data_IF_571228020389
#
_entry.id   IF_571228020389
#
_cell.length_a   1.000
_cell.length_b   1.000
_cell.length_c   1.000
_cell.angle_alpha   90.00
_cell.angle_beta   90.00
_cell.angle_gamma   90.00
#
_symmetry.space_group_name_H-M   'P 1'
#
loop_
_entity.id
_entity.type
_entity.pdbx_description
1 polymer ?
#
# COMPACT_ATOMS: atom_id res chain seq x y z
N UNK A 1 -12.88 -23.24 13.08
CA UNK A 1 -12.13 -22.97 11.98
C UNK A 1 -11.67 -21.27 12.01
N UNK A 2 -10.37 -21.12 11.96
CA UNK A 2 -9.98 -19.72 11.50
C UNK A 2 -9.91 -19.26 9.88
N UNK A 3 -11.38 -18.94 10.00
CA UNK A 3 -11.65 -18.24 8.27
C UNK A 3 -10.31 -17.44 7.69
N UNK A 4 -9.34 -18.28 7.15
CA UNK A 4 -8.33 -17.65 6.54
C UNK A 4 -9.15 -16.74 5.66
N UNK A 5 -9.15 -15.43 5.83
CA UNK A 5 -9.46 -14.22 5.07
C UNK A 5 -8.43 -13.89 3.91
N UNK A 6 -8.77 -14.36 3.12
CA UNK A 6 -8.09 -14.25 1.76
C UNK A 6 -8.31 -12.74 1.28
N UNK A 7 -6.81 -12.26 1.72
CA UNK A 7 -7.30 -10.66 1.71
C UNK A 7 -6.56 -10.30 0.17
N UNK A 8 -7.44 -10.41 -0.91
CA UNK A 8 -7.38 -10.28 -2.29
C UNK A 8 -6.91 -8.67 -2.40
N UNK A 9 -5.70 -7.97 -2.73
CA UNK A 9 -4.97 -7.08 -2.42
C UNK A 9 -5.00 -6.34 -4.45
N UNK A 10 -5.84 -5.68 -4.71
CA UNK A 10 -5.69 -4.98 -5.85
C UNK A 10 -4.60 -3.77 -5.64
N UNK A 11 -4.21 -3.97 -7.08
CA UNK A 11 -3.16 -2.94 -6.95
C UNK A 11 -3.21 -2.40 -8.31
N UNK A 12 -3.86 -1.04 -8.25
CA UNK A 12 -4.21 0.04 -9.62
C UNK A 12 -2.83 0.90 -9.88
N UNK A 13 -2.16 0.94 -10.97
CA UNK A 13 -1.78 2.09 -11.88
C UNK A 13 -2.19 3.28 -11.47
N UNK A 14 -1.59 4.39 -10.98
CA UNK A 14 -2.97 6.16 -11.03
C UNK A 14 -1.34 6.98 -10.92
N UNK A 15 -1.91 7.92 -11.66
CA UNK A 15 -1.01 9.18 -12.06
C UNK A 15 -1.69 10.32 -10.63
N UNK A 16 -1.02 10.55 -9.82
CA UNK A 16 -1.26 11.30 -8.87
C UNK A 16 -0.28 12.88 -8.96
N UNK A 17 -0.68 13.83 -9.43
CA UNK A 17 -0.01 15.02 -9.64
C UNK A 17 1.26 14.66 -10.58
N UNK A 18 0.99 14.39 -11.55
CA UNK A 18 1.92 13.62 -12.69
C UNK A 18 3.07 12.28 -12.20
N UNK A 19 3.24 12.13 -11.80
CA UNK A 19 3.81 11.06 -10.64
C UNK A 19 2.87 9.58 -11.06
N UNK A 20 3.28 8.49 -11.11
CA UNK A 20 3.21 7.27 -11.56
C UNK A 20 3.48 6.50 -10.31
N UNK A 21 2.03 6.11 -9.38
CA UNK A 21 2.13 5.91 -8.54
C UNK A 21 0.98 4.14 -8.17
N UNK A 22 1.55 3.42 -7.54
CA UNK A 22 0.61 2.31 -7.15
C UNK A 22 0.15 2.25 -6.33
N UNK A 23 -1.61 2.21 -6.30
CA UNK A 23 -2.42 2.74 -5.34
C UNK A 23 -2.91 1.11 -5.00
N UNK A 24 -3.00 0.81 -4.02
CA UNK A 24 -2.79 -0.21 -3.11
C UNK A 24 -4.81 -0.29 -2.67
N UNK A 25 -5.46 -1.42 -3.08
CA UNK A 25 -6.77 -1.34 -2.45
C UNK A 25 -7.36 -2.76 -1.88
N UNK A 26 -8.11 -2.87 -0.89
CA UNK A 26 -8.57 -3.86 0.11
C UNK A 26 -10.12 -4.13 0.08
N UNK A 27 -10.58 -4.92 -1.30
CA UNK A 27 -12.14 -4.61 -1.44
C UNK A 27 -12.70 -3.08 -2.40
N UNK A 28 -12.69 -2.27 -1.30
CA UNK A 28 -13.28 -1.24 -1.51
C UNK A 28 -12.29 0.12 -1.37
N UNK A 29 -11.64 -0.43 -0.44
CA UNK A 29 -10.87 0.49 1.10
C UNK A 29 -9.42 0.95 0.09
N UNK A 30 -9.09 1.78 0.19
CA UNK A 30 -7.65 2.14 0.00
C UNK A 30 -6.53 1.91 0.86
N UNK A 31 -5.79 1.23 1.17
CA UNK A 31 -4.72 1.05 1.78
C UNK A 31 -3.35 1.84 2.02
N UNK A 32 -3.30 2.49 1.28
CA UNK A 32 -2.30 3.41 0.85
C UNK A 32 -1.81 3.58 -0.61
N UNK A 33 -0.52 3.50 -1.29
CA UNK A 33 -0.04 3.82 -2.45
C UNK A 33 1.83 3.41 -2.33
N UNK A 34 2.15 3.09 -3.33
CA UNK A 34 3.18 3.10 -3.69
C UNK A 34 4.24 3.75 -4.72
N UNK A 35 5.18 4.08 -4.70
CA UNK A 35 5.59 4.85 -5.81
C UNK A 35 6.90 4.47 -5.88
N UNK A 36 7.89 4.20 -7.00
CA UNK A 36 9.24 4.24 -7.24
C UNK A 36 10.13 5.46 -7.18
N UNK A 37 11.23 5.91 -6.23
CA UNK A 37 11.95 7.08 -5.98
C UNK A 37 13.16 5.88 -6.57
N UNK A 38 13.67 6.50 -7.82
CA UNK A 38 15.44 6.04 -7.79
C UNK A 38 15.14 4.56 -7.98
N UNK A 39 16.22 4.45 -6.57
CA UNK A 39 16.17 2.83 -6.50
C UNK A 39 15.62 2.14 -5.12
N UNK A 40 14.82 3.32 -4.39
CA UNK A 40 14.24 3.33 -3.33
C UNK A 40 12.73 3.25 -3.62
N UNK A 41 11.48 2.91 -2.75
CA UNK A 41 10.06 2.92 -2.80
C UNK A 41 9.33 3.90 -1.99
N UNK A 42 8.70 4.88 -2.24
CA UNK A 42 8.08 5.67 -1.37
C UNK A 42 6.35 4.95 -1.43
N UNK A 43 6.41 4.79 0.08
CA UNK A 43 5.04 4.11 0.39
C UNK A 43 4.42 5.31 0.79
N UNK A 44 3.03 5.55 0.90
CA UNK A 44 2.01 6.77 0.99
C UNK A 44 1.25 5.80 2.09
N UNK A 45 1.11 6.03 3.24
CA UNK A 45 -0.54 5.40 3.91
C UNK A 45 -1.31 6.34 3.89
N UNK A 46 -2.69 5.81 4.08
CA UNK A 46 -4.06 6.37 3.81
C UNK A 46 -4.09 7.82 4.59
N UNK A 47 -3.35 7.58 5.97
CA UNK A 47 -3.07 9.23 6.98
C UNK A 47 -2.28 10.26 6.14
N UNK A 48 -1.46 9.59 5.15
CA UNK A 48 -0.41 11.13 3.76
C UNK A 48 0.90 11.15 4.85
N UNK A 49 0.84 9.89 5.61
CA UNK A 49 2.44 9.43 5.83
C UNK A 49 3.50 8.98 5.01
N UNK A 50 4.13 9.26 4.64
CA UNK A 50 5.04 8.66 3.63
C UNK A 50 6.28 8.13 4.20
N UNK A 51 6.95 6.50 4.24
CA UNK A 51 8.19 6.05 4.45
C UNK A 51 8.77 5.35 3.37
N UNK A 52 10.08 5.06 3.19
CA UNK A 52 11.24 4.72 2.10
C UNK A 52 11.19 3.73 2.61
N UNK A 53 10.93 2.48 1.97
CA UNK A 53 11.31 1.23 1.29
C UNK A 53 12.33 0.40 0.99
N UNK A 54 12.75 -0.55 1.13
CA UNK A 54 14.05 -0.82 0.02
C UNK A 54 13.05 -1.96 -0.98
N UNK A 55 12.47 -2.02 -0.78
CA UNK A 55 11.55 -3.23 -1.71
C UNK A 55 9.69 -2.75 -2.10
N UNK A 56 9.67 -3.07 -3.65
CA UNK A 56 8.26 -3.11 -3.05
C UNK A 56 7.38 -3.87 -2.40
N UNK A 57 7.57 -5.19 -2.73
CA UNK A 57 7.21 -6.16 -1.70
C UNK A 57 6.82 -5.31 0.10
N UNK A 58 8.06 -5.17 0.85
CA UNK A 58 8.51 -4.52 2.07
C UNK A 58 7.17 -3.16 1.94
N UNK A 59 7.55 -2.40 1.18
CA UNK A 59 5.94 -1.32 1.20
C UNK A 59 4.56 -2.04 1.57
N UNK A 60 4.40 -3.33 0.29
CA UNK A 60 2.88 -3.80 0.34
C UNK A 60 2.71 -4.21 2.24
N UNK A 61 3.75 -4.94 2.59
CA UNK A 61 3.64 -5.82 3.53
C UNK A 61 3.55 -4.46 4.76
N UNK A 62 4.04 -3.33 4.48
CA UNK A 62 3.85 -2.00 5.65
C UNK A 62 2.73 -1.95 5.47
N UNK A 63 1.64 -1.39 4.63
CA UNK A 63 0.47 -1.11 4.29
C UNK A 63 -0.69 -1.88 4.68
N UNK A 64 -0.65 -3.41 4.54
CA UNK A 64 -1.11 -4.75 4.64
C UNK A 64 -1.48 -4.38 6.92
N UNK A 65 -0.26 -4.26 6.75
CA UNK A 65 0.50 -4.07 8.57
C UNK A 65 -0.47 -2.92 9.40
N UNK A 66 0.07 -1.52 8.26
CA UNK A 66 -0.89 -0.52 9.24
C UNK A 66 -2.62 -0.70 8.83
N UNK A 67 -3.05 -1.44 7.51
CA UNK A 67 -4.42 -1.37 7.81
C UNK A 67 -4.84 -2.41 8.72
N UNK A 68 -4.36 -3.42 9.09
CA UNK A 68 -4.78 -4.73 10.11
C UNK A 68 -4.80 -3.90 11.33
N UNK A 69 -3.62 -3.26 11.53
CA UNK A 69 -3.85 -2.86 13.45
C UNK A 69 -4.68 -1.58 13.34
N UNK A 70 -5.08 -0.54 12.86
CA UNK A 70 -6.31 0.42 12.55
C UNK A 70 -7.57 -0.55 12.91
N UNK A 71 -7.93 -1.61 11.98
CA UNK A 71 -9.12 -1.98 11.72
C UNK A 71 -9.51 -3.02 12.54
N UNK A 72 -8.81 -2.89 13.97
CA UNK A 72 -8.37 -3.65 14.96
C UNK A 72 -10.13 -3.83 15.98
#
# INVERSE_FOLDING_TARGET
MKKEKNIEIVEEEKRINGILVSQLTLGKESIGTIRQDKKRYVVTFPNGEETHMSSRSAGIDALIREFHLHHS
#
